data_IF_205473150051
#
_entry.id   IF_205473150051
#
_cell.length_a   1.000
_cell.length_b   1.000
_cell.length_c   1.000
_cell.angle_alpha   90.00
_cell.angle_beta   90.00
_cell.angle_gamma   90.00
#
_symmetry.space_group_name_H-M   'P 1'
#
loop_
_entity.id
_entity.type
_entity.pdbx_description
1 polymer ?
#
# COMPACT_ATOMS: atom_id res chain seq x y z
N UNK A 1 -2.14 -0.27 -22.25
CA UNK A 1 -3.42 0.87 -21.92
C UNK A 1 -3.80 0.86 -19.88
N UNK A 2 -3.97 -0.75 -19.61
CA UNK A 2 -3.73 -1.47 -18.42
C UNK A 2 -2.85 -0.63 -17.45
N UNK A 3 -1.23 -1.20 -18.12
CA UNK A 3 -0.21 -1.26 -17.05
C UNK A 3 -0.13 0.30 -16.74
N UNK A 4 -0.25 1.07 -17.75
CA UNK A 4 -0.31 2.44 -17.53
C UNK A 4 -1.67 3.00 -16.82
N UNK A 5 -2.54 2.22 -16.84
CA UNK A 5 -3.46 2.71 -15.52
C UNK A 5 -3.09 2.22 -14.22
N UNK A 6 -3.02 0.99 -14.02
CA UNK A 6 -2.16 0.44 -13.31
C UNK A 6 -1.09 1.67 -12.05
N UNK A 7 -0.25 1.58 -13.10
CA UNK A 7 1.09 2.69 -12.05
C UNK A 7 0.46 3.67 -12.19
N UNK A 8 -0.29 4.47 -12.90
CA UNK A 8 -0.26 5.97 -12.89
C UNK A 8 -1.53 6.02 -11.36
N UNK A 9 -2.42 4.76 -10.78
CA UNK A 9 -3.41 4.24 -9.74
C UNK A 9 -2.23 4.65 -8.68
N UNK A 10 -1.47 3.84 -8.99
CA UNK A 10 -0.27 3.61 -7.30
C UNK A 10 0.76 4.69 -7.34
N UNK A 11 0.89 6.15 -8.04
CA UNK A 11 1.56 6.83 -7.38
C UNK A 11 1.05 8.02 -6.75
N UNK A 12 -0.21 7.96 -6.46
CA UNK A 12 -0.55 8.28 -5.03
C UNK A 12 -0.45 7.77 -3.75
N UNK A 13 -0.11 6.93 -4.00
CA UNK A 13 0.07 5.47 -2.85
C UNK A 13 1.58 5.82 -2.60
N UNK A 14 2.09 6.05 -3.34
CA UNK A 14 3.80 5.84 -3.81
C UNK A 14 4.32 7.05 -3.04
N UNK A 15 3.63 8.17 -3.33
CA UNK A 15 4.15 9.71 -2.83
C UNK A 15 3.65 10.08 -1.25
N UNK A 16 2.38 9.37 -0.61
CA UNK A 16 2.03 9.43 0.59
C UNK A 16 2.56 8.39 1.16
N UNK A 17 3.03 7.50 0.96
CA UNK A 17 4.22 6.02 1.75
C UNK A 17 5.69 6.81 1.66
N UNK A 18 5.79 7.83 0.66
CA UNK A 18 7.58 8.09 0.82
C UNK A 18 7.59 9.56 1.74
N UNK A 19 6.19 10.19 1.87
CA UNK A 19 5.94 11.12 2.87
C UNK A 19 6.04 10.75 4.65
N UNK A 20 5.37 9.60 4.68
CA UNK A 20 5.29 9.01 5.88
C UNK A 20 6.56 8.18 6.17
N UNK A 21 7.53 7.44 5.47
CA UNK A 21 8.43 6.91 5.64
C UNK A 21 9.42 8.21 5.94
N UNK A 22 9.25 9.13 5.38
CA UNK A 22 10.04 10.57 5.38
C UNK A 22 9.70 10.90 7.14
N UNK A 23 8.97 10.94 7.65
CA UNK A 23 8.25 11.38 8.71
C UNK A 23 8.77 10.49 9.61
N UNK A 24 8.69 9.55 9.87
CA UNK A 24 9.25 8.59 10.64
C UNK A 24 11.03 8.85 10.78
N UNK A 25 11.70 9.45 10.05
CA UNK A 25 12.76 9.91 10.67
C UNK A 25 13.21 11.41 10.99
N UNK A 26 12.02 12.19 10.69
CA UNK A 26 12.37 13.72 11.03
C UNK A 26 11.00 13.99 11.97
N UNK A 27 9.68 13.75 12.05
CA UNK A 27 9.03 14.42 12.87
C UNK A 27 8.61 12.57 13.87
N UNK A 28 8.76 11.92 13.66
CA UNK A 28 8.47 11.02 15.19
C UNK A 28 9.54 9.66 14.77
N UNK A 29 10.48 9.58 15.74
CA UNK A 29 11.54 8.50 16.01
C UNK A 29 11.05 7.16 16.24
N UNK A 30 11.04 6.25 14.89
CA UNK A 30 10.70 4.90 15.52
C UNK A 30 10.73 3.98 16.04
N UNK A 31 10.61 2.68 16.29
CA UNK A 31 11.98 1.51 17.06
C UNK A 31 11.99 0.95 15.72
N UNK A 32 13.74 -0.21 15.84
CA UNK A 32 13.94 -0.82 15.14
C UNK A 32 12.76 -1.79 14.75
N UNK A 33 11.98 -2.55 15.46
CA UNK A 33 10.49 -3.27 15.36
C UNK A 33 9.70 -2.71 14.14
N UNK A 34 9.31 -1.60 14.56
CA UNK A 34 8.42 -0.87 13.51
C UNK A 34 9.15 -0.47 12.27
N UNK A 35 11.03 -0.53 11.84
CA UNK A 35 11.40 -0.37 11.13
C UNK A 35 11.44 -1.48 10.41
N UNK A 36 11.38 -2.88 10.83
CA UNK A 36 11.53 -4.09 10.38
C UNK A 36 9.78 -4.69 9.95
N UNK A 37 8.78 -4.28 10.73
CA UNK A 37 7.36 -4.14 9.87
C UNK A 37 6.92 -3.71 9.15
N UNK A 38 7.42 -2.06 8.74
CA UNK A 38 7.29 -1.30 7.60
C UNK A 38 8.19 -1.59 6.41
N UNK A 39 9.21 -2.51 6.66
CA UNK A 39 10.25 -3.13 5.08
C UNK A 39 8.84 -4.68 4.93
N UNK A 40 8.75 -5.31 5.77
CA UNK A 40 7.75 -5.77 5.53
C UNK A 40 6.28 -5.76 4.57
N UNK A 41 5.93 -4.66 5.51
CA UNK A 41 4.81 -4.00 4.51
C UNK A 41 5.36 -3.56 2.79
N UNK A 42 6.49 -2.83 2.83
CA UNK A 42 6.57 -1.97 1.41
C UNK A 42 7.38 -3.41 0.82
N UNK A 43 7.94 -4.40 0.82
CA UNK A 43 8.08 -5.56 0.14
C UNK A 43 6.57 -6.32 -0.07
N UNK A 44 5.60 -6.42 0.78
CA UNK A 44 4.39 -6.84 0.46
C UNK A 44 3.62 -6.12 -0.58
N UNK A 45 3.59 -4.62 -0.56
CA UNK A 45 3.09 -3.92 -1.24
C UNK A 45 3.88 -3.55 -2.91
N UNK A 46 5.08 -3.74 -2.69
CA UNK A 46 5.92 -3.96 -3.67
C UNK A 46 5.83 -5.17 -4.50
N UNK A 47 5.61 -6.52 -3.84
CA UNK A 47 4.91 -7.62 -4.54
C UNK A 47 3.27 -7.44 -5.23
N UNK A 48 2.41 -7.07 -4.37
CA UNK A 48 0.77 -6.60 -5.03
C UNK A 48 1.16 -5.61 -6.04
N UNK A 49 1.97 -4.55 -6.19
CA UNK A 49 1.81 -3.43 -7.51
C UNK A 49 2.47 -4.63 -8.90
N UNK A 50 3.90 -5.35 -8.26
CA UNK A 50 4.56 -6.44 -9.33
C UNK A 50 3.63 -7.17 -10.09
N UNK A 51 2.78 -7.78 -9.02
CA UNK A 51 1.61 -9.31 -9.45
C UNK A 51 0.71 -8.19 -10.41
N UNK A 52 0.02 -7.15 -9.62
CA UNK A 52 -0.84 -6.12 -10.33
C UNK A 52 -0.41 -5.95 -11.64
N UNK A 53 0.64 -5.71 -12.07
CA UNK A 53 1.12 -5.47 -13.57
C UNK A 53 1.31 -6.67 -14.33
N UNK A 54 2.14 -7.56 -13.89
CA UNK A 54 1.87 -8.94 -14.37
C UNK A 54 0.44 -10.11 -14.68
N UNK A 55 -0.54 -9.40 -14.20
CA UNK A 55 -2.18 -9.69 -13.98
C UNK A 55 -1.75 -10.95 -13.32
N UNK A 56 -0.55 -11.13 -12.10
CA UNK A 56 -0.68 -12.59 -11.39
C UNK A 56 -1.83 -12.88 -10.18
N UNK A 57 -2.77 -12.53 -10.50
CA UNK A 57 -3.83 -12.43 -9.08
C UNK A 57 -3.34 -13.46 -8.02
N UNK A 58 -2.80 -14.58 -8.12
CA UNK A 58 -2.76 -15.56 -6.74
C UNK A 58 -1.76 -15.13 -6.17
N UNK A 59 -0.35 -14.66 -6.72
CA UNK A 59 0.74 -13.81 -6.12
C UNK A 59 0.20 -12.30 -5.62
N UNK A 60 -0.78 -11.89 -6.23
CA UNK A 60 -1.28 -10.27 -6.04
C UNK A 60 -2.05 -10.59 -4.32
N UNK A 61 -3.24 -11.61 -4.77
CA UNK A 61 -3.48 -11.99 -3.29
C UNK A 61 -3.02 -12.41 -2.14
N UNK A 62 -2.15 -13.48 -2.36
CA UNK A 62 -1.34 -14.22 -1.28
C UNK A 62 -0.22 -12.75 -0.32
N UNK A 63 -0.17 -11.46 -1.32
CA UNK A 63 0.54 -10.35 -0.82
C UNK A 63 -0.19 -9.68 -0.24
N UNK A 64 -1.47 -9.41 -0.42
CA UNK A 64 -2.57 -8.45 0.00
C UNK A 64 -2.54 -9.11 1.56
N UNK A 65 -2.51 -10.72 1.52
CA UNK A 65 -2.72 -11.24 2.63
C UNK A 65 -1.50 -10.69 4.10
N UNK A 66 -0.12 -11.14 3.21
CA UNK A 66 0.50 -10.61 3.84
C UNK A 66 0.72 -9.18 4.68
N UNK A 67 0.39 -8.12 3.51
CA UNK A 67 0.08 -6.81 3.93
C UNK A 67 -0.89 -6.87 4.71
N UNK A 68 -1.91 -7.28 4.68
CA UNK A 68 -3.10 -7.25 5.67
C UNK A 68 -2.56 -7.32 7.50
N UNK A 69 -1.78 -8.50 7.24
CA UNK A 69 -1.23 -9.38 8.43
C UNK A 69 -0.45 -8.29 9.01
N UNK A 70 0.59 -7.59 8.49
CA UNK A 70 1.68 -7.12 8.92
C UNK A 70 1.11 -5.72 9.01
N UNK A 71 0.45 -5.33 8.32
CA UNK A 71 -0.19 -4.00 8.58
C UNK A 71 -1.21 -3.50 9.84
N UNK A 72 -2.37 -5.10 10.34
CA UNK A 72 -2.71 -4.66 10.74
C UNK A 72 -2.08 -5.53 12.15
N UNK A 73 -0.84 -5.77 12.36
CA UNK A 73 -0.47 -6.02 13.50
C UNK A 73 0.69 -4.41 13.49
N UNK A 74 1.08 -3.71 12.63
CA UNK A 74 1.27 -2.45 12.63
C UNK A 74 0.83 -1.55 13.59
N UNK A 75 -0.72 -1.49 13.27
CA UNK A 75 -1.54 -0.32 13.65
C UNK A 75 -2.04 -0.76 14.90
N UNK A 76 -2.42 -2.01 15.06
CA UNK A 76 -2.45 -2.47 16.49
C UNK A 76 -1.09 -2.26 17.92
N UNK A 77 -0.13 -2.27 17.29
CA UNK A 77 1.16 -2.27 18.41
C UNK A 77 1.73 -0.71 18.20
N UNK A 78 2.43 -0.31 17.04
CA UNK A 78 2.58 0.91 16.84
C UNK A 78 1.84 2.44 16.80
N UNK A 79 0.51 2.30 15.93
CA UNK A 79 -0.25 3.48 15.74
C UNK A 79 -1.14 4.06 16.27
N UNK A 80 -1.60 2.93 17.47
CA UNK A 80 -2.80 3.29 18.22
C UNK A 80 -3.07 4.66 19.06
N UNK A 81 -2.24 5.71 18.98
CA UNK A 81 -2.06 6.80 19.57
C UNK A 81 -0.99 7.97 18.09
N UNK A 82 -1.16 7.60 17.18
CA UNK A 82 -0.74 8.41 16.18
C UNK A 82 -0.46 10.15 16.21
N UNK A 83 0.30 11.15 16.09
CA UNK A 83 0.00 12.37 15.91
C UNK A 83 -0.69 12.81 14.77
N UNK A 84 -1.55 13.52 14.92
CA UNK A 84 -2.61 13.78 14.03
C UNK A 84 -1.95 14.44 12.72
N UNK A 85 -1.15 14.53 12.69
CA UNK A 85 -0.63 14.57 10.74
C UNK A 85 -0.11 13.45 10.30
N UNK A 86 0.23 12.26 11.28
CA UNK A 86 0.67 11.13 10.58
C UNK A 86 -0.90 9.95 10.69
N UNK A 87 -1.32 10.41 11.22
CA UNK A 87 -2.83 9.52 10.69
C UNK A 87 -3.37 10.39 9.47
N UNK A 88 -3.58 11.41 9.40
CA UNK A 88 -3.58 12.05 8.17
C UNK A 88 -3.24 11.33 6.80
N UNK A 89 -1.52 11.13 7.32
CA UNK A 89 -1.18 10.33 5.97
C UNK A 89 -1.32 9.14 5.74
N UNK A 90 -1.58 8.39 6.78
CA UNK A 90 -1.55 6.92 6.92
C UNK A 90 -3.10 6.96 6.74
N UNK A 91 -4.24 8.05 6.65
CA UNK A 91 -5.46 8.07 5.75
C UNK A 91 -5.47 8.00 4.72
N UNK A 92 -5.01 9.05 4.04
CA UNK A 92 -4.68 9.21 2.48
C UNK A 92 -4.03 8.02 1.84
N UNK A 93 -2.66 7.37 2.30
CA UNK A 93 -2.49 5.97 2.01
C UNK A 93 -3.24 4.76 1.58
N UNK A 94 -3.61 4.71 2.78
CA UNK A 94 -5.14 4.06 2.69
C UNK A 94 -5.66 3.78 1.59
N UNK A 95 -6.27 5.18 1.43
CA UNK A 95 -7.19 6.03 0.74
C UNK A 95 -6.90 5.73 -1.15
N UNK A 96 -5.18 5.72 -0.79
CA UNK A 96 -4.60 5.78 -2.29
C UNK A 96 -4.49 4.24 -2.68
N UNK A 97 -4.20 3.30 -1.77
CA UNK A 97 -3.71 2.47 -2.17
C UNK A 97 -5.31 1.36 -2.35
N UNK A 98 -6.65 1.69 -1.71
CA UNK A 98 -7.87 1.35 -1.63
C UNK A 98 -7.99 1.46 -3.32
N UNK A 99 -7.58 3.15 -3.62
CA UNK A 99 -8.17 3.52 -5.52
C UNK A 99 -7.00 2.38 -6.41
N UNK A 100 -5.71 2.26 -6.02
CA UNK A 100 -4.89 1.35 -6.60
C UNK A 100 -5.85 0.20 -6.51
N UNK A 101 -6.21 -0.27 -5.93
CA UNK A 101 -6.88 -1.99 -6.11
C UNK A 101 -7.90 -2.07 -6.66
N UNK A 102 -8.50 -0.69 -6.51
CA UNK A 102 -10.35 -0.79 -7.39
C UNK A 102 -10.01 -0.70 -8.87
N UNK A 103 -8.73 0.26 -9.13
CA UNK A 103 -8.71 0.38 -10.50
C UNK A 103 -7.83 -1.25 -11.09
N UNK A 104 -7.15 -1.32 -10.08
CA UNK A 104 -6.64 -2.90 -10.42
C UNK A 104 -8.25 -4.20 -11.50
N UNK A 105 -8.91 -4.02 -10.15
CA UNK A 105 -9.98 -4.94 -10.34
C UNK A 105 -10.73 -4.55 -11.57
N UNK A 106 -10.51 -3.07 -11.52
CA UNK A 106 -12.18 -2.94 -12.53
C UNK A 106 -11.11 -3.11 -14.25
N UNK A 107 -9.71 -3.50 -14.50
CA UNK A 107 -9.53 -2.92 -15.69
C UNK A 107 -9.46 -4.67 -15.77
N UNK A 108 -9.18 -5.29 -14.92
CA UNK A 108 -9.10 -7.05 -15.27
C UNK A 108 -10.48 -7.52 -15.03
N UNK A 109 -11.74 -6.84 -14.98
CA UNK A 109 -12.91 -7.09 -14.77
C UNK A 109 -13.49 -7.74 -16.53
N UNK A 110 -14.10 -8.41 -16.96
CA UNK A 110 -14.70 -9.01 -17.80
C UNK A 110 -15.43 -7.77 -18.10
N UNK A 111 -15.78 -6.60 -17.12
CA UNK A 111 -17.18 -5.87 -17.44
C UNK A 111 -16.08 -5.22 -18.94
N UNK A 112 -14.45 -4.53 -18.35
CA UNK A 112 -14.17 -3.85 -19.55
C UNK A 112 -12.97 -4.30 -20.38
N UNK A 113 -13.01 -6.03 -20.48
CA UNK A 113 -11.98 -6.49 -21.46
C UNK A 113 -13.19 -7.15 -22.58
N UNK A 114 -14.31 -6.68 -22.56
CA UNK A 114 -14.98 -7.25 -23.65
C UNK A 114 -15.70 -6.01 -24.95
N UNK A 115 -15.07 -4.44 -24.25
CA UNK A 115 -15.11 -3.56 -25.17
C UNK A 115 -14.18 -3.12 -25.82
#
# INVERSE_FOLDING_TARGET
MRETLIVVAFLPFLYYATLDGIFHFRGRRVSLSEHVIHVVIGLSLALVFAAAVMANQPVMLGSLIAFLVSGGLDEFVWHRDLPAHESDLHAKEHLALLIFLGVTLLVDSPLVTMG
#
